data_IF_306048637920
#
_entry.id   IF_306048637920
#
_cell.length_a   1.000
_cell.length_b   1.000
_cell.length_c   1.000
_cell.angle_alpha   90.00
_cell.angle_beta   90.00
_cell.angle_gamma   90.00
#
_symmetry.space_group_name_H-M   'P 1'
#
loop_
_entity.id
_entity.type
_entity.pdbx_description
1 polymer ?
#
# COMPACT_ATOMS: atom_id res chain seq x y z
N UNK A 1 -33.62 1.38 -29.07
CA UNK A 1 -32.41 1.87 -28.28
C UNK A 1 -31.15 1.22 -28.70
N UNK A 2 -30.81 2.23 -28.95
CA UNK A 2 -29.13 1.85 -29.13
C UNK A 2 -28.26 1.39 -27.60
N UNK A 3 -27.36 0.32 -27.98
CA UNK A 3 -26.48 0.12 -26.39
C UNK A 3 -26.19 0.93 -26.15
N UNK A 4 -26.66 1.38 -24.87
CA UNK A 4 -26.15 2.50 -24.04
C UNK A 4 -24.55 2.14 -24.38
N UNK A 5 -23.49 3.34 -24.25
CA UNK A 5 -22.46 2.94 -24.50
C UNK A 5 -21.76 3.42 -23.22
N UNK A 6 -21.36 2.22 -22.57
CA UNK A 6 -20.98 2.26 -21.33
C UNK A 6 -20.12 3.13 -21.00
N UNK A 7 -19.12 2.85 -21.28
CA UNK A 7 -17.35 3.23 -21.40
C UNK A 7 -17.81 5.08 -21.48
N UNK A 8 -18.32 5.55 -22.63
CA UNK A 8 -18.95 7.04 -22.53
C UNK A 8 -20.04 7.28 -21.19
N UNK A 9 -21.04 6.51 -20.67
CA UNK A 9 -21.47 6.76 -19.59
C UNK A 9 -20.28 6.53 -18.21
N UNK A 10 -19.70 5.43 -17.82
CA UNK A 10 -18.88 5.48 -17.06
C UNK A 10 -17.77 6.64 -16.73
N UNK A 11 -17.10 7.18 -18.30
CA UNK A 11 -16.05 8.36 -17.88
C UNK A 11 -16.53 9.54 -17.84
N UNK A 12 -18.15 9.75 -18.32
CA UNK A 12 -18.83 10.98 -17.63
C UNK A 12 -19.42 11.47 -16.03
N UNK A 13 -19.42 9.85 -15.44
CA UNK A 13 -19.89 9.77 -14.29
C UNK A 13 -18.72 9.69 -13.09
N UNK A 14 -17.10 9.44 -13.81
CA UNK A 14 -15.76 10.17 -13.09
C UNK A 14 -15.60 11.76 -13.28
N UNK A 15 -15.96 12.32 -14.54
CA UNK A 15 -15.76 13.20 -14.68
C UNK A 15 -16.50 14.77 -13.32
N UNK A 16 -17.73 14.03 -13.54
CA UNK A 16 -18.15 14.41 -12.50
C UNK A 16 -18.26 14.53 -10.97
N UNK A 17 -17.68 13.09 -10.83
CA UNK A 17 -16.91 13.09 -9.44
C UNK A 17 -15.45 13.77 -9.31
N UNK A 18 -14.75 13.45 -10.25
CA UNK A 18 -13.74 14.71 -10.10
C UNK A 18 -13.79 15.89 -9.93
N UNK A 19 -14.70 16.65 -10.82
CA UNK A 19 -15.22 17.71 -9.90
C UNK A 19 -16.03 17.85 -9.08
N UNK A 20 -16.74 17.21 -8.43
CA UNK A 20 -17.49 17.65 -7.08
C UNK A 20 -16.32 17.33 -5.99
N UNK A 21 -15.46 16.38 -6.38
CA UNK A 21 -14.35 16.38 -5.62
C UNK A 21 -13.45 16.99 -5.85
N UNK A 22 -13.17 17.89 -6.54
CA UNK A 22 -11.95 19.02 -6.50
C UNK A 22 -10.69 17.81 -7.22
N UNK A 23 -10.80 16.85 -7.39
CA UNK A 23 -10.01 15.95 -7.98
C UNK A 23 -9.46 15.78 -9.28
N UNK A 24 -7.93 15.94 -9.63
CA UNK A 24 -7.67 15.72 -11.64
C UNK A 24 -8.74 14.19 -11.44
N UNK A 25 -9.46 14.86 -12.85
CA UNK A 25 -10.22 13.34 -13.21
C UNK A 25 -9.36 11.68 -14.03
N UNK A 26 -7.69 12.35 -14.16
CA UNK A 26 -7.04 11.87 -14.45
C UNK A 26 -6.70 10.90 -13.03
N UNK A 27 -6.83 11.00 -12.39
CA UNK A 27 -6.79 10.62 -10.92
C UNK A 27 -8.06 9.39 -10.74
N UNK A 28 -9.17 9.93 -11.16
CA UNK A 28 -9.93 9.26 -11.02
C UNK A 28 -10.23 7.65 -12.04
N UNK A 29 -9.71 8.19 -13.08
CA UNK A 29 -9.90 7.16 -14.12
C UNK A 29 -8.58 6.50 -14.18
N UNK A 30 -7.46 6.45 -13.41
CA UNK A 30 -6.28 5.24 -13.04
C UNK A 30 -6.93 4.44 -11.72
N UNK A 31 -7.12 5.64 -10.55
CA UNK A 31 -8.27 4.22 -9.59
C UNK A 31 -9.09 3.60 -9.84
N UNK A 32 -9.92 3.88 -10.79
CA UNK A 32 -11.19 3.42 -11.95
C UNK A 32 -10.56 1.99 -12.38
N UNK A 33 -9.12 2.43 -13.04
CA UNK A 33 -8.81 0.87 -14.01
C UNK A 33 -7.96 0.61 -13.18
N UNK A 34 -7.24 1.45 -12.09
CA UNK A 34 -7.12 0.24 -11.15
C UNK A 34 -8.15 -0.82 -10.30
N UNK A 35 -9.23 -0.10 -9.59
CA UNK A 35 -10.08 -0.98 -9.23
C UNK A 35 -10.71 -2.10 -10.07
N UNK A 36 -10.89 -2.07 -11.51
CA UNK A 36 -11.05 -2.95 -12.49
C UNK A 36 -10.50 -4.06 -12.81
N UNK A 37 -9.23 -3.70 -12.41
CA UNK A 37 -8.05 -4.55 -12.74
C UNK A 37 -8.05 -5.32 -11.49
N UNK A 38 -8.29 -5.36 -10.15
CA UNK A 38 -8.58 -6.00 -8.97
C UNK A 38 -9.50 -6.31 -9.05
N UNK A 39 -10.54 -6.27 -9.28
CA UNK A 39 -11.81 -6.70 -9.69
C UNK A 39 -11.91 -8.13 -10.78
N UNK A 40 -11.61 -7.94 -11.83
CA UNK A 40 -10.83 -9.62 -12.95
C UNK A 40 -10.08 -10.04 -11.73
N UNK A 41 -8.97 -9.38 -11.22
CA UNK A 41 -8.37 -10.26 -10.66
C UNK A 41 -9.02 -11.59 -9.38
N UNK A 42 -9.96 -10.95 -8.75
CA UNK A 42 -10.65 -11.54 -7.62
C UNK A 42 -11.42 -12.50 -8.02
N UNK A 43 -11.97 -12.00 -9.55
CA UNK A 43 -12.74 -13.84 -10.87
C UNK A 43 -12.02 -14.48 -11.14
N UNK A 44 -10.63 -14.31 -10.85
CA UNK A 44 -9.81 -15.19 -11.51
C UNK A 44 -9.68 -15.83 -10.45
N UNK A 45 -8.94 -17.25 -11.88
CA UNK A 45 -8.41 -18.81 -10.86
C UNK A 45 -6.89 -18.34 -10.43
N UNK A 46 -6.47 -16.78 -10.00
CA UNK A 46 -5.13 -16.09 -9.32
C UNK A 46 -5.44 -15.54 -8.47
N UNK A 47 -6.60 -15.43 -8.18
CA UNK A 47 -7.37 -14.39 -6.90
C UNK A 47 -6.53 -14.86 -5.82
N UNK A 48 -6.44 -16.17 -5.31
CA UNK A 48 -5.56 -16.82 -3.95
C UNK A 48 -3.86 -16.67 -4.46
N UNK A 49 -3.73 -16.35 -5.03
CA UNK A 49 -2.48 -16.29 -5.71
C UNK A 49 -1.35 -15.05 -5.01
N UNK A 50 -2.42 -13.87 -4.77
CA UNK A 50 -2.05 -12.65 -4.41
C UNK A 50 -2.48 -11.99 -3.28
N UNK A 51 -1.68 -11.29 -2.53
CA UNK A 51 -2.42 -10.36 -1.81
C UNK A 51 -2.17 -9.13 -1.62
N UNK A 52 -3.24 -8.42 -1.23
CA UNK A 52 -2.92 -6.53 -1.63
C UNK A 52 -2.40 -6.28 -0.62
N UNK A 53 -1.49 -5.27 -1.07
CA UNK A 53 -0.42 -4.67 -0.13
C UNK A 53 -0.33 -3.15 -0.64
N UNK A 54 -0.13 -2.30 0.11
CA UNK A 54 0.81 -1.13 -0.57
C UNK A 54 -0.64 -0.15 -0.14
N UNK A 55 -0.27 0.89 -0.87
CA UNK A 55 -1.32 2.54 -0.15
C UNK A 55 -2.86 2.39 -0.66
N UNK A 56 -3.11 1.17 -1.49
CA UNK A 56 -4.60 0.79 -1.88
C UNK A 56 -5.21 0.13 -0.37
N UNK A 57 -4.79 -0.67 0.33
CA UNK A 57 -5.18 -0.88 1.86
C UNK A 57 -5.71 -0.12 2.60
N UNK A 58 -5.17 1.55 2.51
CA UNK A 58 -5.84 2.27 3.13
C UNK A 58 -7.12 2.80 3.05
N UNK A 59 -8.23 2.69 1.92
CA UNK A 59 -9.13 2.46 1.01
C UNK A 59 -10.15 1.19 1.95
N UNK A 60 -9.82 0.14 2.41
CA UNK A 60 -9.97 -0.86 2.66
C UNK A 60 -10.24 -0.67 4.52
N UNK A 61 -9.17 -0.22 4.93
CA UNK A 61 -9.56 -0.11 6.37
C UNK A 61 -10.27 1.34 7.00
N UNK A 62 -10.27 2.66 6.08
CA UNK A 62 -10.49 3.57 6.36
C UNK A 62 -11.10 4.72 5.05
N UNK A 63 -12.34 3.81 4.46
CA UNK A 63 -13.15 3.85 3.37
C UNK A 63 -13.79 5.55 3.24
N UNK A 64 -13.51 6.19 4.73
CA UNK A 64 -14.09 7.33 4.77
C UNK A 64 -12.96 8.88 4.65
N UNK A 65 -11.90 8.36 4.80
CA UNK A 65 -10.70 9.15 5.20
C UNK A 65 -10.37 9.95 3.54
N UNK A 66 -10.03 11.09 3.91
CA UNK A 66 -9.12 12.08 2.77
C UNK A 66 -8.04 11.55 2.23
N UNK A 67 -8.08 11.06 0.74
CA UNK A 67 -7.28 9.80 0.28
C UNK A 67 -5.87 10.67 -0.12
N UNK A 68 -4.75 9.94 0.40
CA UNK A 68 -3.63 10.38 -0.72
C UNK A 68 -3.57 9.53 -2.13
N UNK A 69 -3.23 10.46 -2.90
CA UNK A 69 -3.47 9.37 -4.04
C UNK A 69 -2.10 8.22 -4.51
N UNK A 70 -2.97 7.48 -4.40
CA UNK A 70 -1.85 5.83 -5.02
C UNK A 70 -1.93 5.61 -6.69
N UNK A 71 -1.03 5.35 -7.54
CA UNK A 71 -0.41 5.02 -8.48
C UNK A 71 -0.65 4.21 -9.23
N UNK A 72 -0.52 2.76 -8.45
CA UNK A 72 -0.23 1.62 -8.65
C UNK A 72 -0.40 0.85 -7.81
N UNK A 73 -0.77 -0.74 -8.05
CA UNK A 73 -1.42 -1.87 -7.11
C UNK A 73 -0.05 -2.60 -6.43
N UNK A 74 -0.03 -2.47 -5.51
CA UNK A 74 1.17 -3.60 -4.93
C UNK A 74 0.48 -4.81 -4.27
N UNK A 75 1.13 -6.38 -4.89
CA UNK A 75 0.79 -6.96 -4.46
C UNK A 75 2.09 -7.73 -3.75
N UNK A 76 1.34 -9.06 -2.58
CA UNK A 76 2.34 -9.98 -2.53
C UNK A 76 1.86 -11.49 -3.46
N UNK A 77 2.72 -11.83 -3.97
CA UNK A 77 2.60 -13.08 -4.84
C UNK A 77 3.23 -14.58 -4.17
N UNK A 78 2.09 -15.28 -4.32
CA UNK A 78 2.23 -16.68 -3.97
C UNK A 78 2.43 -17.42 -5.25
N UNK A 79 3.44 -17.35 -5.83
CA UNK A 79 3.27 -17.85 -7.77
C UNK A 79 4.88 -18.07 -8.02
N UNK A 80 5.11 -18.67 -8.99
CA UNK A 80 6.41 -18.11 -9.61
C UNK A 80 7.08 -17.23 -10.19
N UNK A 81 7.96 -16.91 -9.54
CA UNK A 81 8.64 -15.48 -9.82
C UNK A 81 9.43 -15.57 -10.73
N UNK A 82 8.99 -15.88 -12.72
CA UNK A 82 8.87 -15.62 -13.70
C UNK A 82 8.46 -14.77 -14.40
N UNK A 83 8.97 -13.95 -15.34
CA UNK A 83 8.72 -13.06 -16.43
C UNK A 83 7.29 -13.61 -16.61
N UNK A 84 7.92 -14.75 -17.58
CA UNK A 84 6.70 -15.31 -18.76
C UNK A 84 5.63 -16.03 -17.44
N UNK A 85 5.64 -16.41 -16.75
CA UNK A 85 4.19 -16.74 -15.54
C UNK A 85 3.52 -15.77 -15.75
N UNK A 86 4.13 -14.65 -14.86
CA UNK A 86 3.53 -13.21 -14.59
C UNK A 86 2.53 -12.26 -15.88
N UNK A 87 3.40 -12.40 -17.09
CA UNK A 87 3.09 -12.15 -18.13
C UNK A 87 1.26 -12.97 -18.53
N UNK A 88 1.33 -14.24 -18.49
CA UNK A 88 0.44 -15.16 -18.49
C UNK A 88 -0.04 -14.71 -18.14
N UNK A 89 -0.26 -14.64 -16.42
CA UNK A 89 -1.66 -13.87 -15.44
C UNK A 89 -1.83 -13.06 -15.53
N UNK A 90 -1.01 -11.63 -16.32
CA UNK A 90 -1.53 -10.38 -15.98
C UNK A 90 -2.66 -10.77 -17.47
N UNK A 91 -2.12 -11.54 -18.37
CA UNK A 91 -3.19 -11.62 -20.20
C UNK A 91 -4.84 -12.04 -19.39
N UNK A 92 -4.36 -13.30 -18.34
CA UNK A 92 -5.79 -14.02 -18.33
C UNK A 92 -6.58 -13.24 -16.73
N UNK A 93 -5.82 -12.44 -16.43
CA UNK A 93 -6.55 -11.11 -15.90
C UNK A 93 -7.36 -9.98 -16.34
N UNK A 94 -6.72 -9.52 -17.43
CA UNK A 94 -7.24 -8.65 -18.18
C UNK A 94 -8.11 -9.08 -19.28
N UNK A 95 -8.18 -10.54 -19.23
CA UNK A 95 -9.35 -11.53 -20.12
C UNK A 95 -10.37 -12.31 -19.75
N UNK A 96 -10.14 -12.06 -17.83
CA UNK A 96 -11.34 -12.36 -17.19
C UNK A 96 -12.94 -12.00 -17.68
N UNK A 97 -13.81 -13.04 -18.05
CA UNK A 97 -14.86 -12.70 -17.80
C UNK A 97 -15.85 -12.01 -16.95
N UNK A 98 -16.46 -10.74 -17.37
CA UNK A 98 -17.10 -10.09 -16.15
C UNK A 98 -18.16 -8.73 -16.48
N UNK A 99 -18.58 -8.76 -16.00
CA UNK A 99 -19.97 -7.86 -16.34
C UNK A 99 -19.60 -6.60 -17.09
N UNK A 100 -20.28 -6.06 -18.08
CA UNK A 100 -19.68 -4.90 -18.97
C UNK A 100 -19.54 -3.70 -17.68
N UNK A 101 -18.33 -3.20 -17.80
CA UNK A 101 -17.34 -2.37 -16.73
C UNK A 101 -17.24 -0.93 -17.62
N UNK A 102 -16.98 -1.18 -19.18
CA UNK A 102 -16.93 0.12 -20.19
C UNK A 102 -15.78 0.35 -19.97
N UNK A 103 -14.42 -0.60 -19.47
CA UNK A 103 -13.07 -0.47 -19.45
C UNK A 103 -12.30 -1.38 -20.00
N UNK A 104 -11.53 -1.26 -21.30
CA UNK A 104 -11.09 -2.49 -22.07
C UNK A 104 -9.65 -2.60 -21.47
N UNK A 105 -9.32 -3.72 -21.45
CA UNK A 105 -7.40 -3.96 -21.03
C UNK A 105 -6.91 -4.23 -22.13
N UNK A 106 -5.49 -3.74 -22.85
CA UNK A 106 -4.67 -3.97 -23.93
C UNK A 106 -3.56 -4.98 -23.45
N UNK A 107 -3.85 -6.15 -23.87
CA UNK A 107 -3.13 -7.59 -23.24
C UNK A 107 -2.02 -7.50 -24.32
N UNK A 108 -1.79 -6.90 -25.38
CA UNK A 108 -0.63 -6.78 -25.73
C UNK A 108 0.18 -5.38 -25.57
N UNK A 109 -0.27 -4.76 -24.40
CA UNK A 109 0.61 -3.55 -24.32
C UNK A 109 1.45 -3.77 -23.08
N UNK A 110 0.86 -5.19 -22.47
CA UNK A 110 1.71 -5.53 -21.00
C UNK A 110 3.35 -5.81 -21.25
N UNK A 111 3.64 -4.88 -20.56
CA UNK A 111 5.55 -4.98 -20.26
C UNK A 111 5.86 -5.25 -19.07
N UNK A 112 6.85 -6.36 -18.94
CA UNK A 112 7.13 -6.61 -17.46
C UNK A 112 8.55 -6.46 -17.09
N UNK A 113 9.29 -6.20 -15.96
CA UNK A 113 10.44 -6.01 -15.96
C UNK A 113 10.94 -6.14 -14.72
N UNK A 114 12.04 -6.39 -14.08
CA UNK A 114 12.81 -6.83 -12.82
C UNK A 114 12.78 -5.48 -12.20
N UNK A 115 11.87 -5.13 -11.00
CA UNK A 115 12.54 -4.56 -9.49
C UNK A 115 13.28 -4.58 -8.27
N UNK A 116 14.37 -3.69 -8.16
CA UNK A 116 14.45 -3.99 -6.40
C UNK A 116 13.42 -3.89 -5.61
N UNK A 117 13.02 -4.53 -5.05
CA UNK A 117 12.25 -4.27 -3.70
C UNK A 117 13.26 -3.81 -2.59
N UNK A 118 13.17 -3.16 -0.82
CA UNK A 118 13.49 -3.14 -0.04
C UNK A 118 14.76 -4.27 0.18
N UNK A 119 13.86 -6.02 0.14
CA UNK A 119 14.42 -7.04 0.82
C UNK A 119 15.46 -7.72 -0.70
N UNK A 120 16.07 -8.39 -0.16
CA UNK A 120 17.14 -9.47 -1.19
C UNK A 120 16.59 -10.19 -2.19
N UNK A 121 15.08 -9.82 -2.83
CA UNK A 121 14.10 -10.27 -3.52
C UNK A 121 14.22 -9.53 -4.86
N UNK A 122 14.22 -10.10 -5.81
CA UNK A 122 13.53 -9.23 -6.94
C UNK A 122 12.22 -9.28 -7.49
N UNK A 123 11.42 -8.12 -7.00
CA UNK A 123 10.00 -8.09 -7.39
C UNK A 123 10.39 -7.80 -8.78
N UNK A 124 8.55 -7.74 -9.40
CA UNK A 124 8.20 -7.54 -10.84
C UNK A 124 7.09 -6.58 -11.21
N UNK A 125 7.44 -5.67 -11.85
CA UNK A 125 6.13 -4.79 -12.29
C UNK A 125 6.05 -5.06 -13.76
N UNK A 126 4.54 -4.43 -13.68
CA UNK A 126 3.89 -5.01 -14.81
C UNK A 126 3.41 -3.60 -15.18
N UNK A 127 3.03 -3.36 -16.79
CA UNK A 127 2.48 -2.40 -16.87
C UNK A 127 1.50 -2.65 -17.90
N UNK A 128 0.44 -2.04 -17.67
CA UNK A 128 -0.42 -2.19 -18.77
C UNK A 128 -1.08 -1.46 -19.22
N UNK A 129 -1.32 -0.85 -20.15
CA UNK A 129 -2.64 0.19 -20.82
C UNK A 129 -4.09 -0.28 -20.77
N UNK A 130 -4.42 0.44 -20.04
CA UNK A 130 -6.20 0.37 -20.03
C UNK A 130 -7.05 1.50 -21.03
N UNK A 131 -8.53 1.61 -21.52
CA UNK A 131 -8.83 2.51 -22.30
C UNK A 131 -10.42 2.60 -21.49
N UNK A 132 -10.41 3.74 -21.23
CA UNK A 132 -12.12 4.21 -21.48
C UNK A 132 -12.38 5.27 -22.35
N UNK A 133 -13.58 5.03 -23.41
CA UNK A 133 -13.61 5.31 -24.84
C UNK A 133 -12.20 5.56 -25.20
N UNK A 134 -11.63 6.90 -25.69
CA UNK A 134 -10.66 7.28 -26.34
C UNK A 134 -10.02 7.46 -25.13
N UNK A 135 -9.57 7.50 -24.12
CA UNK A 135 -8.51 8.03 -22.81
C UNK A 135 -8.28 6.57 -22.57
N UNK A 136 -6.76 7.08 -22.66
CA UNK A 136 -5.87 5.95 -22.25
C UNK A 136 -5.28 6.22 -21.00
N UNK A 137 -5.15 5.05 -20.22
CA UNK A 137 -4.97 4.98 -18.53
C UNK A 137 -3.93 3.76 -18.57
N UNK A 138 -2.71 4.47 -18.13
CA UNK A 138 -1.63 3.14 -17.60
C UNK A 138 -1.79 2.90 -16.41
N UNK A 139 -1.69 1.71 -16.14
CA UNK A 139 -1.70 0.36 -15.02
C UNK A 139 -0.49 -0.12 -14.60
N UNK A 140 0.22 0.41 -13.55
CA UNK A 140 1.17 -0.06 -13.18
C UNK A 140 1.05 -1.04 -12.10
N UNK A 141 1.41 -2.31 -12.07
CA UNK A 141 1.06 -3.63 -10.98
C UNK A 141 2.57 -4.20 -10.62
N UNK A 142 3.23 -3.51 -9.00
CA UNK A 142 4.01 -4.27 -8.72
C UNK A 142 3.75 -5.15 -7.42
N UNK A 143 4.91 -6.47 -7.53
CA UNK A 143 4.88 -7.74 -7.16
C UNK A 143 5.84 -8.04 -6.45
N UNK A 144 6.12 -7.93 -5.17
CA UNK A 144 6.86 -8.61 -4.36
C UNK A 144 6.60 -9.84 -3.86
N UNK A 145 7.95 -10.64 -3.44
CA UNK A 145 7.89 -12.02 -3.15
C UNK A 145 8.55 -12.04 -1.79
N UNK A 146 8.01 -13.16 -1.33
CA UNK A 146 8.90 -13.93 -0.10
C UNK A 146 8.84 -12.83 1.69
N UNK A 147 7.76 -12.19 1.59
CA UNK A 147 7.53 -11.06 2.84
C UNK A 147 7.22 -12.05 3.68
N UNK A 148 7.47 -11.80 4.93
CA UNK A 148 6.00 -12.53 6.40
C UNK A 148 5.14 -12.02 6.36
N UNK A 149 4.20 -13.11 6.38
CA UNK A 149 2.57 -12.72 6.44
C UNK A 149 2.10 -12.76 7.65
N UNK A 150 2.14 -12.01 8.71
CA UNK A 150 2.36 -12.44 10.00
C UNK A 150 1.32 -10.72 10.82
N UNK A 151 0.39 -10.85 11.22
CA UNK A 151 -0.73 -12.08 11.06
C UNK A 151 -0.69 -12.42 9.69
N UNK A 152 -1.40 -13.62 9.05
CA UNK A 152 -2.21 -14.08 7.78
C UNK A 152 -3.00 -12.88 7.03
N UNK A 153 -3.02 -13.12 6.33
CA UNK A 153 -4.15 -12.08 5.21
C UNK A 153 -5.17 -12.33 5.46
N UNK A 154 -5.85 -11.25 5.83
CA UNK A 154 -7.21 -11.07 5.95
C UNK A 154 -8.19 -10.81 4.41
N UNK A 155 -9.28 -11.28 4.90
CA UNK A 155 -10.31 -10.72 3.78
C UNK A 155 -10.77 -8.84 3.54
N UNK A 156 -10.12 -8.44 2.71
CA UNK A 156 -10.54 -6.72 2.14
C UNK A 156 -11.71 -6.90 1.48
N UNK A 157 -12.23 -6.09 0.87
CA UNK A 157 -13.47 -5.52 0.01
C UNK A 157 -12.95 -4.22 -0.26
N UNK A 158 -12.13 -3.85 -1.32
CA UNK A 158 -11.88 -2.62 -1.81
C UNK A 158 -12.96 -1.63 -2.42
N UNK A 159 -13.22 -0.45 -2.07
CA UNK A 159 -14.52 0.75 -2.48
C UNK A 159 -14.55 0.87 -3.94
N UNK A 160 -15.29 0.56 -4.46
CA UNK A 160 -15.60 1.18 -5.59
C UNK A 160 -15.92 3.17 -6.03
N UNK A 161 -15.44 3.32 -7.21
CA UNK A 161 -15.89 4.90 -7.62
C UNK A 161 -17.42 4.70 -7.97
N UNK A 162 -17.61 3.82 -8.53
CA UNK A 162 -19.22 3.76 -9.18
C UNK A 162 -19.90 2.69 -8.75
N UNK A 163 -20.88 2.30 -9.48
CA UNK A 163 -21.80 1.62 -8.88
C UNK A 163 -21.64 -0.51 -9.58
N UNK A 164 -20.62 -0.53 -9.22
CA UNK A 164 -19.84 -1.63 -9.65
C UNK A 164 -19.84 -2.50 -8.94
N UNK A 165 -19.40 -3.94 -9.26
CA UNK A 165 -19.43 -4.35 -7.91
C UNK A 165 -17.66 -4.82 -7.25
N UNK A 166 -17.90 -5.05 -5.87
CA UNK A 166 -16.70 -4.63 -4.96
C UNK A 166 -15.55 -5.72 -5.71
N UNK A 167 -14.29 -5.57 -6.00
CA UNK A 167 -13.34 -6.64 -5.97
C UNK A 167 -13.07 -7.02 -4.01
N UNK A 168 -12.94 -8.27 -4.08
CA UNK A 168 -12.71 -8.92 -3.22
C UNK A 168 -11.69 -9.96 -3.15
N UNK A 169 -10.72 -9.39 -2.01
CA UNK A 169 -9.22 -9.83 -2.10
C UNK A 169 -8.97 -10.14 -0.75
N UNK A 170 -7.69 -11.09 -1.08
CA UNK A 170 -6.85 -11.16 0.40
C UNK A 170 -5.76 -9.77 0.58
N UNK A 171 -5.64 -9.66 1.53
CA UNK A 171 -5.24 -8.38 2.38
C UNK A 171 -4.27 -8.46 2.90
N UNK A 172 -2.90 -7.54 3.23
CA UNK A 172 -2.39 -7.82 4.36
C UNK A 172 -2.90 -6.49 5.41
N UNK A 173 -2.76 -7.28 6.66
CA UNK A 173 -3.16 -6.68 7.85
C UNK A 173 -2.18 -5.99 8.25
N UNK A 174 -3.24 -4.51 9.09
CA UNK A 174 -1.84 -3.36 9.78
C UNK A 174 -0.90 -3.63 9.70
N UNK A 175 -0.52 -4.63 10.94
CA UNK A 175 0.55 -4.84 11.62
C UNK A 175 1.74 -5.24 10.48
N UNK A 176 1.09 -6.19 9.54
CA UNK A 176 2.05 -6.56 8.50
C UNK A 176 2.50 -5.71 7.86
N UNK A 177 2.08 -4.46 7.73
CA UNK A 177 2.06 -2.83 6.62
C UNK A 177 2.90 -2.10 7.64
N UNK A 178 2.86 -2.53 8.68
CA UNK A 178 3.77 -2.08 10.23
C UNK A 178 5.15 -2.06 9.75
N UNK A 179 4.96 -3.79 10.38
CA UNK A 179 6.54 -4.18 10.53
C UNK A 179 7.14 -4.30 8.96
N UNK A 180 6.61 -4.22 7.56
CA UNK A 180 8.00 -3.74 6.92
C UNK A 180 8.14 -2.91 6.92
N UNK A 181 7.27 -1.54 7.25
CA UNK A 181 7.61 0.21 7.15
C UNK A 181 9.06 0.11 8.02
N UNK A 182 8.60 -0.48 9.08
CA UNK A 182 9.63 -0.14 10.37
C UNK A 182 10.77 -0.85 10.00
N UNK A 183 10.98 -2.28 9.70
CA UNK A 183 11.97 -3.06 9.10
C UNK A 183 12.92 -2.02 7.78
N UNK A 184 11.90 -1.40 7.16
CA UNK A 184 12.57 -0.89 6.37
C UNK A 184 13.42 0.77 6.31
N UNK A 185 12.95 1.30 7.47
CA UNK A 185 12.96 2.62 8.41
C UNK A 185 14.30 1.89 8.66
N UNK A 186 14.71 1.05 9.50
CA UNK A 186 15.62 0.28 10.38
C UNK A 186 16.79 0.41 9.56
N UNK A 187 16.61 -0.46 8.05
CA UNK A 187 17.59 -1.06 7.20
C UNK A 187 18.12 0.01 6.27
N UNK A 188 17.09 1.25 6.04
CA UNK A 188 17.92 2.07 5.23
C UNK A 188 18.08 3.51 6.39
N UNK A 189 18.21 3.63 7.49
CA UNK A 189 18.89 4.49 8.14
C UNK A 189 18.99 5.88 7.70
N UNK A 190 19.68 6.92 7.86
CA UNK A 190 20.28 7.79 7.57
C UNK A 190 19.77 8.34 6.17
N UNK A 191 19.90 7.29 4.93
CA UNK A 191 19.30 7.19 3.69
C UNK A 191 18.09 7.19 3.53
N UNK A 192 17.01 6.96 4.33
CA UNK A 192 15.82 6.72 3.66
C UNK A 192 14.78 8.19 3.79
N UNK A 193 14.67 7.98 2.06
CA UNK A 193 14.10 9.21 1.67
C UNK A 193 12.16 8.75 1.58
N UNK A 194 11.81 7.81 2.26
CA UNK A 194 10.19 7.82 2.16
C UNK A 194 9.60 8.14 2.92
N UNK A 195 9.58 9.43 3.32
CA UNK A 195 8.21 9.63 3.78
C UNK A 195 7.26 9.33 3.99
N UNK A 196 6.80 8.81 3.50
CA UNK A 196 5.19 7.93 2.95
C UNK A 196 5.94 7.07 3.99
N UNK A 197 6.40 6.12 4.62
CA UNK A 197 6.09 4.78 5.38
C UNK A 197 6.57 5.67 6.80
N UNK A 198 6.72 6.57 7.06
CA UNK A 198 6.24 7.59 8.67
C UNK A 198 5.06 8.07 8.56
N UNK A 199 4.66 8.33 7.72
CA UNK A 199 3.03 8.62 7.39
C UNK A 199 2.23 7.42 7.68
N UNK A 200 2.56 6.67 6.77
CA UNK A 200 1.86 5.61 6.39
C UNK A 200 1.71 5.00 8.17
N UNK A 201 2.92 4.73 8.67
CA UNK A 201 2.41 4.02 10.17
C UNK A 201 1.62 5.13 11.16
N UNK A 202 2.59 6.64 11.07
CA UNK A 202 1.37 6.98 11.93
C UNK A 202 0.35 7.08 11.83
N UNK A 203 -0.42 7.25 10.67
CA UNK A 203 -1.71 7.49 10.18
C UNK A 203 -2.65 5.92 10.84
N UNK A 204 -1.82 4.86 10.14
CA UNK A 204 -2.79 3.84 11.20
C UNK A 204 -2.86 3.90 12.98
N UNK A 205 -1.51 4.06 13.60
CA UNK A 205 -1.80 3.71 14.52
C UNK A 205 -2.13 5.03 15.64
N UNK A 206 -2.93 6.07 14.34
CA UNK A 206 -4.02 7.00 14.92
C UNK A 206 -5.34 6.36 15.31
N UNK A 207 -5.71 5.54 14.03
CA UNK A 207 -7.22 5.27 13.97
C UNK A 207 -7.40 3.43 14.37
N UNK A 208 -6.28 3.15 14.74
CA UNK A 208 -5.57 1.78 15.41
C UNK A 208 -5.73 1.65 16.73
N UNK A 209 -6.23 0.61 17.30
CA UNK A 209 -6.05 -0.29 18.48
C UNK A 209 -4.68 -1.16 18.18
N UNK A 210 -3.79 -1.08 19.14
CA UNK A 210 -2.83 -2.45 18.83
C UNK A 210 -2.44 -2.71 19.49
N UNK A 211 -2.06 -4.63 19.55
CA UNK A 211 -1.97 -5.56 20.48
C UNK A 211 -0.31 -5.30 20.05
N UNK A 212 0.11 -5.37 21.36
CA UNK A 212 1.73 -5.04 21.53
C UNK A 212 2.75 -6.59 21.31
N UNK A 213 1.63 -7.81 21.41
CA UNK A 213 2.52 -8.95 21.45
C UNK A 213 2.04 -9.29 19.79
N UNK A 214 0.67 -9.38 19.37
CA UNK A 214 0.43 -9.43 17.85
C UNK A 214 1.65 -8.22 17.02
N UNK A 215 1.73 -6.80 17.21
CA UNK A 215 3.03 -6.37 16.63
C UNK A 215 4.63 -6.72 16.75
N UNK A 216 4.84 -7.49 18.15
CA UNK A 216 6.15 -8.04 18.63
C UNK A 216 6.42 -9.38 17.68
N UNK A 217 5.45 -9.96 17.26
CA UNK A 217 5.42 -10.83 16.37
C UNK A 217 5.39 -11.02 15.04
N UNK A 218 4.65 -9.54 14.56
CA UNK A 218 4.71 -8.93 13.08
C UNK A 218 6.40 -8.70 12.88
N UNK A 219 6.49 -7.74 13.90
CA UNK A 219 7.99 -7.20 13.65
C UNK A 219 9.06 -8.21 13.29
N UNK A 220 8.96 -9.41 14.71
CA UNK A 220 9.77 -10.09 14.58
C UNK A 220 9.74 -11.10 13.80
N UNK A 221 8.66 -11.64 12.95
CA UNK A 221 8.62 -12.08 11.20
C UNK A 221 9.46 -11.46 10.31
N UNK A 222 8.99 -10.51 9.87
CA UNK A 222 9.14 -9.61 8.96
C UNK A 222 11.07 -9.47 9.07
N UNK A 223 11.13 -9.01 10.21
CA UNK A 223 12.79 -8.72 10.78
C UNK A 223 13.73 -10.22 10.50
N UNK A 224 13.07 -11.28 10.79
CA UNK A 224 14.10 -12.85 10.86
C UNK A 224 13.94 -12.85 9.20
N UNK A 225 12.80 -13.03 8.20
CA UNK A 225 12.38 -12.55 6.79
C UNK A 225 13.57 -12.10 6.21
N UNK A 226 13.62 -11.03 6.38
CA UNK A 226 14.82 -9.91 5.90
C UNK A 226 15.85 -9.42 6.38
N UNK A 227 16.00 -10.88 7.43
CA UNK A 227 17.85 -10.92 7.79
C UNK A 227 18.54 -9.92 8.43
N UNK A 228 17.10 -8.75 8.80
CA UNK A 228 17.84 -7.51 9.80
C UNK A 228 17.59 -7.65 11.20
N UNK A 229 18.34 -7.29 11.94
CA UNK A 229 18.71 -7.23 13.41
C UNK A 229 17.78 -6.25 13.92
N UNK A 230 17.26 -6.91 15.89
CA UNK A 230 16.97 -5.61 16.39
C UNK A 230 18.07 -5.23 16.61
N UNK A 231 17.65 -3.59 17.00
CA UNK A 231 19.35 -2.81 17.44
C UNK A 231 18.48 -1.27 18.26
N UNK A 232 18.35 -0.85 19.46
CA UNK A 232 18.40 0.22 19.71
C UNK A 232 19.39 1.44 19.74
N UNK A 233 20.61 0.66 19.43
CA UNK A 233 21.64 2.00 18.62
C UNK A 233 21.32 2.44 17.99
N UNK A 234 20.43 1.93 16.44
CA UNK A 234 20.62 2.22 15.17
C UNK A 234 19.75 3.82 15.15
N UNK A 235 20.42 4.19 14.49
CA UNK A 235 20.22 5.86 14.03
C UNK A 235 18.85 6.40 14.27
N UNK A 236 17.96 6.05 13.95
CA UNK A 236 16.55 5.79 14.41
C UNK A 236 15.81 6.18 15.65
N UNK A 237 16.62 5.55 16.60
CA UNK A 237 16.33 5.66 17.59
C UNK A 237 17.14 6.91 18.27
N UNK A 238 17.72 7.25 18.03
CA UNK A 238 18.75 8.30 18.31
C UNK A 238 17.84 10.01 18.17
N UNK A 239 18.12 10.84 19.04
CA UNK A 239 17.66 11.96 19.45
C UNK A 239 17.61 12.87 17.58
N UNK A 240 18.84 13.06 17.37
CA UNK A 240 19.21 13.50 16.01
C UNK A 240 18.78 13.40 14.61
N UNK A 241 18.22 11.90 14.39
CA UNK A 241 17.65 11.41 13.61
C UNK A 241 16.87 12.38 12.75
N UNK A 242 16.12 12.62 12.80
CA UNK A 242 15.09 14.09 12.28
C UNK A 242 16.24 15.17 11.88
N UNK A 243 17.21 15.41 12.67
CA UNK A 243 18.59 16.72 12.63
C UNK A 243 18.96 16.18 11.52
N UNK A 244 18.70 15.21 10.93
CA UNK A 244 19.80 14.83 9.33
C UNK A 244 19.65 16.12 8.30
N UNK A 245 20.17 16.16 7.58
CA UNK A 245 20.49 17.18 6.73
C UNK A 245 19.24 16.66 5.77
N UNK A 246 18.41 17.92 5.68
CA UNK A 246 17.32 17.35 4.87
C UNK A 246 16.03 16.53 4.65
N UNK A 247 16.19 15.76 5.86
CA UNK A 247 14.50 15.56 6.26
C UNK A 247 13.61 16.45 6.41
N UNK A 248 13.29 17.12 6.84
CA UNK A 248 12.27 18.22 7.45
C UNK A 248 12.09 19.29 5.93
N UNK A 249 13.05 19.49 4.97
CA UNK A 249 12.31 19.48 3.41
C UNK A 249 11.82 18.42 2.70
N UNK A 250 12.02 17.26 3.04
CA UNK A 250 11.74 15.90 2.30
C UNK A 250 9.89 15.70 2.74
N UNK A 251 9.78 15.70 4.37
CA UNK A 251 8.74 15.72 5.02
C UNK A 251 7.69 16.82 4.57
N UNK A 252 7.93 18.12 4.60
CA UNK A 252 7.25 19.23 4.11
C UNK A 252 7.18 18.93 2.73
N UNK A 253 7.74 18.43 1.78
CA UNK A 253 7.48 18.60 0.66
C UNK A 253 6.58 17.16 0.21
N UNK A 254 6.49 16.18 0.63
CA UNK A 254 5.95 15.14 0.99
C UNK A 254 4.76 15.35 1.30
N UNK A 255 4.12 15.92 2.57
CA UNK A 255 2.92 16.28 2.83
C UNK A 255 2.20 17.73 2.16
N UNK A 256 2.97 18.30 1.57
CA UNK A 256 2.38 19.31 0.68
C UNK A 256 2.31 18.65 -0.71
N UNK A 257 2.58 17.56 -1.16
CA UNK A 257 2.02 17.16 -2.59
C UNK A 257 1.04 16.39 -2.70
N UNK A 258 1.25 15.53 -1.37
CA UNK A 258 -0.03 15.12 -1.09
C UNK A 258 -1.25 15.96 -0.57
N UNK A 259 -1.01 16.92 -0.21
CA UNK A 259 -2.18 17.96 0.68
C UNK A 259 -2.35 17.46 2.14
N UNK A 260 -1.88 16.70 2.67
CA UNK A 260 -1.82 16.62 4.40
C UNK A 260 -1.87 17.57 4.89
N UNK A 261 -1.33 18.89 4.85
CA UNK A 261 -0.94 20.26 5.75
C UNK A 261 -1.87 19.78 7.02
N UNK A 262 -3.29 19.69 6.97
CA UNK A 262 -4.08 19.78 7.75
C UNK A 262 -4.37 18.40 8.66
N UNK A 263 -3.77 17.47 8.15
CA UNK A 263 -3.48 16.44 9.15
C UNK A 263 -2.50 15.84 9.49
N UNK A 264 -1.12 16.04 8.49
CA UNK A 264 0.07 14.92 8.77
C UNK A 264 0.79 16.20 10.39
N UNK A 265 1.37 15.67 10.94
CA UNK A 265 2.57 16.20 11.83
C UNK A 265 3.24 17.21 11.25
N UNK A 266 3.10 18.37 11.61
CA UNK A 266 3.90 19.63 10.83
C UNK A 266 5.31 19.74 10.86
N UNK A 267 6.08 18.80 11.39
CA UNK A 267 7.35 19.11 11.34
C UNK A 267 7.90 17.17 11.27
N UNK A 268 9.29 16.83 10.54
CA UNK A 268 9.27 15.45 10.61
C UNK A 268 9.67 15.17 11.84
N UNK A 269 10.40 16.05 12.96
CA UNK A 269 10.85 15.57 14.15
C UNK A 269 9.69 14.82 15.41
N UNK A 270 8.19 15.56 14.65
CA UNK A 270 7.43 15.22 15.26
C UNK A 270 6.97 13.39 15.38
N UNK A 271 6.48 13.67 13.78
CA UNK A 271 6.19 11.93 13.61
C UNK A 271 7.13 11.18 14.11
N UNK A 272 8.40 11.41 13.80
CA UNK A 272 9.89 10.03 13.95
C UNK A 272 9.76 10.31 15.91
N UNK A 273 9.05 11.32 16.48
CA UNK A 273 9.11 10.87 17.94
C UNK A 273 8.43 10.00 18.73
N UNK A 274 6.99 10.55 18.05
CA UNK A 274 5.95 9.39 18.12
C UNK A 274 6.03 7.94 17.76
N UNK A 275 6.87 7.96 16.43
CA UNK A 275 7.40 6.89 15.96
C UNK A 275 8.59 6.00 17.01
N UNK A 276 9.17 6.74 17.59
CA UNK A 276 10.03 6.10 18.27
C UNK A 276 9.40 5.79 19.87
N UNK A 277 8.22 6.43 20.48
CA UNK A 277 7.78 6.01 21.55
C UNK A 277 6.92 4.85 20.90
N UNK A 278 6.69 4.66 20.62
CA UNK A 278 5.25 3.89 19.56
C UNK A 278 6.18 2.36 19.61
N UNK A 279 7.39 2.53 18.78
CA UNK A 279 8.27 0.89 18.87
C UNK A 279 9.57 0.80 19.73
N UNK A 280 9.83 1.35 21.04
CA UNK A 280 11.33 1.32 21.38
C UNK A 280 10.71 0.45 22.37
N UNK A 281 9.22 0.40 23.40
CA UNK A 281 9.28 -0.48 24.01
C UNK A 281 8.84 -2.09 23.65
N UNK A 282 8.18 -2.01 22.58
CA UNK A 282 8.36 -3.49 21.85
C UNK A 282 9.95 -4.13 21.41
N UNK A 283 10.45 -3.15 20.75
CA UNK A 283 11.76 -3.40 20.34
C UNK A 283 13.07 -4.00 21.82
N UNK A 284 12.70 -3.07 23.17
CA UNK A 284 13.38 -3.48 24.17
C UNK A 284 12.77 -5.11 24.99
N UNK A 285 11.53 -5.37 24.83
CA UNK A 285 10.94 -6.39 24.83
C UNK A 285 11.39 -7.43 23.91
N UNK A 286 11.62 -7.18 22.72
CA UNK A 286 11.94 -8.04 21.75
C UNK A 286 13.67 -8.49 22.05
N UNK A 287 14.46 -7.53 22.19
CA UNK A 287 16.07 -7.82 22.82
C UNK A 287 16.33 -8.47 24.07
N UNK A 288 15.02 -8.60 24.71
CA UNK A 288 15.12 -8.95 26.69
C UNK A 288 14.74 -10.48 26.39
N UNK A 289 14.01 -10.56 25.12
CA UNK A 289 13.05 -12.43 25.30
C UNK A 289 11.53 -12.24 26.02
N UNK A 290 11.41 -11.22 26.34
CA UNK A 290 10.12 -11.12 26.61
C UNK A 290 8.53 -10.61 25.88
N UNK A 291 7.79 -10.85 26.11
CA UNK A 291 6.31 -10.80 25.56
C UNK A 291 6.23 -9.33 25.77
N UNK A 292 5.59 -8.21 25.02
CA UNK A 292 5.36 -7.29 24.87
C UNK A 292 3.42 -7.18 24.91
N UNK A 293 2.88 -7.31 26.20
CA UNK A 293 1.57 -7.42 26.44
C UNK A 293 1.13 -6.11 26.96
N UNK A 294 1.73 -4.95 25.87
CA UNK A 294 0.76 -3.82 26.62
C UNK A 294 -0.15 -3.61 24.99
N UNK A 295 -0.97 -2.56 25.05
CA UNK A 295 -2.05 -1.60 24.21
C UNK A 295 -2.09 -0.93 24.03
N UNK A 296 -1.51 -0.77 22.54
CA UNK A 296 -1.49 1.03 21.74
C UNK A 296 -3.00 2.13 21.55
N UNK A 297 -3.50 2.48 22.82
CA UNK A 297 -4.39 3.90 22.19
C UNK A 297 -4.51 4.39 20.99
N UNK A 298 -5.30 4.60 20.84
CA UNK A 298 -5.25 5.90 19.85
C UNK A 298 -5.03 7.51 20.12
N UNK A 299 -5.11 6.93 21.46
CA UNK A 299 -4.65 8.33 22.28
C UNK A 299 -3.16 8.88 22.09
N UNK A 300 -2.46 7.73 21.77
CA UNK A 300 -0.95 7.77 21.36
C UNK A 300 -0.32 7.59 22.60
N UNK A 301 -1.12 6.30 23.40
CA UNK A 301 0.17 5.86 24.67
C UNK A 301 -0.01 3.93 24.55
N UNK A 302 0.87 3.43 24.72
CA UNK A 302 0.85 1.89 25.34
C UNK A 302 0.03 1.77 26.88
N UNK A 303 -0.97 1.18 27.07
CA UNK A 303 -1.67 1.00 28.68
C UNK A 303 -1.09 -1.01 28.32
#
# INVERSE_FOLDING_TARGET
>A
MSPANIAASVKARLQNKASESKKPTNDLLRLYGMERFLYRLSKSEHSEKFVLKGALLFMVWEPDYERRTTMDIDLLGFTENSLENLVAIAKQVCEAEVEEDGIEFDSESIRVGRIKEDADYEGVRILINAFLERSRIPIQIDIGFGDALVPGAIPGTVPTLLDFPAPKLRCYHQLTAIAEKFQATIKLGELNSRMKDFYDIWNIIQHEEIDGAELQKACGATFEQRETLFDLEVRFFSENFSEALGKETQWTAFVRKQGLEDVAPAGFEEVVGILQTFFRPMVESQLSGKVFSARWKTSGQWR
#
